data_IF_006854965417
#
_entry.id   IF_006854965417
#
_cell.length_a   1.000
_cell.length_b   1.000
_cell.length_c   1.000
_cell.angle_alpha   90.00
_cell.angle_beta   90.00
_cell.angle_gamma   90.00
#
_symmetry.space_group_name_H-M   'P 1'
#
loop_
_entity.id
_entity.type
_entity.pdbx_description
1 polymer ?
#
# COMPACT_ATOMS: atom_id res chain seq x y z
N UNK A 1 -11.29 -14.08 23.57
CA UNK A 1 -10.59 -12.45 22.78
C UNK A 1 -9.39 -12.59 22.93
N UNK A 2 -8.72 -11.58 21.79
CA UNK A 2 -7.54 -11.73 21.27
C UNK A 2 -7.00 -10.38 21.62
N UNK A 3 -5.90 -10.17 22.17
CA UNK A 3 -5.09 -8.74 22.51
C UNK A 3 -5.81 -7.75 21.62
N UNK A 4 -5.16 -8.21 19.89
CA UNK A 4 -5.65 -7.45 18.40
C UNK A 4 -7.57 -6.68 18.76
N UNK A 5 -8.43 -8.09 19.38
CA UNK A 5 -9.35 -7.67 19.47
C UNK A 5 -10.18 -6.83 20.15
N UNK A 6 -9.02 -6.89 21.63
CA UNK A 6 -9.45 -5.67 22.75
C UNK A 6 -9.08 -4.35 22.26
N UNK A 7 -7.51 -4.13 21.82
CA UNK A 7 -7.22 -2.88 21.08
C UNK A 7 -8.05 -2.29 20.05
N UNK A 8 -8.73 -3.14 19.02
CA UNK A 8 -9.65 -2.42 18.17
C UNK A 8 -10.77 -2.12 18.51
N UNK A 9 -11.39 -2.70 19.68
CA UNK A 9 -12.62 -2.02 20.15
C UNK A 9 -12.01 -1.04 21.02
N UNK A 10 -11.11 -0.82 21.97
CA UNK A 10 -10.94 0.14 22.40
C UNK A 10 -10.11 1.70 21.47
N UNK A 11 -9.90 1.61 20.11
CA UNK A 11 -9.57 2.18 19.37
C UNK A 11 -11.05 2.85 18.64
N UNK A 12 -11.57 1.68 18.33
CA UNK A 12 -13.01 2.24 17.85
C UNK A 12 -14.17 3.27 19.16
N UNK A 13 -13.56 3.73 20.09
CA UNK A 13 -13.99 4.59 20.86
C UNK A 13 -13.50 5.92 20.91
N UNK A 14 -12.12 6.33 19.98
CA UNK A 14 -11.43 7.34 19.90
C UNK A 14 -12.33 8.02 18.49
N UNK A 15 -12.33 9.23 18.54
CA UNK A 15 -12.33 10.33 17.90
C UNK A 15 -11.64 9.76 16.24
N UNK A 16 -12.40 10.38 14.83
CA UNK A 16 -11.61 9.96 13.44
C UNK A 16 -10.31 10.53 13.68
N UNK A 17 -10.22 11.71 14.55
CA UNK A 17 -8.60 12.41 14.02
C UNK A 17 -7.87 11.20 14.99
N UNK A 18 -8.02 11.33 16.24
CA UNK A 18 -7.26 10.54 17.04
C UNK A 18 -6.96 9.06 16.31
N UNK A 19 -8.27 8.33 16.00
CA UNK A 19 -7.91 7.00 15.23
C UNK A 19 -7.22 6.95 13.94
N UNK A 20 -7.48 7.88 13.10
CA UNK A 20 -6.27 8.15 11.91
C UNK A 20 -5.16 8.50 12.32
N UNK A 21 -4.51 9.27 13.85
CA UNK A 21 -3.35 9.14 13.85
C UNK A 21 -2.76 7.86 14.71
N UNK A 22 -3.05 7.19 15.24
CA UNK A 22 -2.87 5.55 15.92
C UNK A 22 -2.90 5.04 14.77
N UNK A 23 -3.85 5.24 13.71
CA UNK A 23 -3.09 4.08 12.37
C UNK A 23 -2.10 4.29 11.85
N UNK A 24 -1.47 6.06 12.28
CA UNK A 24 -0.61 6.21 10.86
C UNK A 24 0.72 6.11 12.14
N UNK A 25 0.77 6.06 13.12
CA UNK A 25 1.63 5.83 13.85
C UNK A 25 1.89 4.37 14.19
N UNK A 26 1.08 3.22 14.45
CA UNK A 26 0.89 2.16 14.47
C UNK A 26 2.10 1.35 12.82
N UNK A 27 1.59 1.84 11.01
CA UNK A 27 1.97 1.82 10.51
C UNK A 27 3.41 2.32 10.51
N UNK A 28 3.56 3.57 11.09
CA UNK A 28 5.54 4.03 10.99
C UNK A 28 6.27 3.13 11.85
N UNK A 29 5.42 2.91 12.50
CA UNK A 29 6.12 1.51 13.95
C UNK A 29 6.59 0.30 13.16
N UNK A 30 6.00 -0.03 11.76
CA UNK A 30 6.21 -1.46 11.17
C UNK A 30 7.65 -1.04 10.38
N UNK A 31 8.97 -2.25 10.26
CA UNK A 31 9.59 -1.84 9.57
C UNK A 31 9.38 -1.22 8.31
N UNK A 32 10.04 -0.65 7.32
CA UNK A 32 9.30 -0.09 5.89
C UNK A 32 9.55 -1.32 5.00
N UNK A 33 10.08 -2.46 5.33
CA UNK A 33 10.62 -3.58 4.56
C UNK A 33 9.27 -4.42 4.56
N UNK A 34 8.22 -4.47 3.78
CA UNK A 34 7.23 -5.78 4.29
C UNK A 34 7.89 -6.82 3.95
N UNK A 35 8.27 -7.61 5.16
CA UNK A 35 8.61 -9.34 4.99
C UNK A 35 6.77 -9.75 4.33
N UNK A 36 6.88 -9.31 2.99
CA UNK A 36 5.82 -10.19 2.25
C UNK A 36 5.94 -11.45 2.37
N UNK A 37 5.30 -12.06 3.05
CA UNK A 37 5.28 -13.93 2.57
C UNK A 37 4.58 -14.00 1.39
N UNK A 38 3.86 -13.04 0.68
CA UNK A 38 3.12 -13.48 -0.36
C UNK A 38 3.83 -11.81 -1.40
N UNK A 39 4.75 -12.48 -2.01
CA UNK A 39 5.76 -11.84 -3.12
C UNK A 39 5.98 -10.54 -3.55
N UNK A 40 6.15 -9.48 -2.74
CA UNK A 40 5.92 -8.32 -3.55
C UNK A 40 7.31 -8.04 -4.33
N UNK A 41 8.34 -8.80 -3.93
CA UNK A 41 9.29 -8.18 -5.16
C UNK A 41 9.31 -9.34 -6.32
N UNK A 42 8.85 -10.63 -5.93
CA UNK A 42 8.31 -11.67 -6.87
C UNK A 42 7.46 -11.21 -7.63
N UNK A 43 6.02 -10.31 -7.47
CA UNK A 43 4.99 -9.44 -8.27
C UNK A 43 5.70 -8.54 -8.61
N UNK A 44 6.50 -7.66 -8.50
CA UNK A 44 7.37 -6.67 -9.46
C UNK A 44 7.83 -7.32 -11.07
N UNK A 45 8.89 -8.47 -10.64
CA UNK A 45 9.41 -8.93 -11.22
C UNK A 45 8.58 -9.52 -12.26
N UNK A 46 7.77 -10.21 -11.84
CA UNK A 46 6.27 -11.00 -12.98
C UNK A 46 5.84 -9.83 -13.76
N UNK A 47 5.10 -8.36 -12.88
CA UNK A 47 5.18 -7.14 -13.90
C UNK A 47 5.50 -6.60 -14.38
N UNK A 48 7.53 -6.34 -14.26
CA UNK A 48 8.06 -5.89 -15.26
C UNK A 48 8.79 -7.17 -16.84
N UNK A 49 8.31 -8.31 -16.02
CA UNK A 49 8.64 -9.64 -17.39
C UNK A 49 7.42 -9.24 -18.48
N UNK A 50 5.96 -9.07 -17.46
CA UNK A 50 4.68 -8.82 -18.57
C UNK A 50 5.02 -7.75 -19.45
N UNK A 51 5.55 -6.73 -19.15
CA UNK A 51 4.77 -5.52 -19.60
C UNK A 51 6.39 -5.90 -20.77
N UNK A 52 7.61 -6.16 -20.55
CA UNK A 52 8.62 -6.38 -21.78
C UNK A 52 8.00 -7.35 -22.84
N UNK A 53 7.37 -8.75 -21.81
CA UNK A 53 6.93 -9.10 -23.08
C UNK A 53 4.97 -8.40 -23.94
N UNK A 54 5.12 -7.56 -23.81
CA UNK A 54 3.95 -6.92 -23.86
C UNK A 54 3.48 -5.51 -23.54
N UNK A 55 4.27 -4.25 -24.20
CA UNK A 55 4.27 -3.40 -23.76
C UNK A 55 3.24 -2.43 -24.08
N UNK A 56 2.57 -2.95 -25.27
CA UNK A 56 1.08 -2.31 -25.31
C UNK A 56 -0.37 -2.99 -23.93
N UNK A 57 0.36 -3.49 -23.32
CA UNK A 57 -0.37 -3.45 -21.82
C UNK A 57 0.13 -1.83 -20.71
N UNK A 58 1.01 -1.23 -20.88
CA UNK A 58 1.41 -0.32 -19.89
C UNK A 58 0.70 1.15 -20.98
N UNK A 59 0.91 1.98 -20.15
CA UNK A 59 1.40 3.32 -20.29
C UNK A 59 2.34 4.17 -20.85
N UNK A 60 3.13 5.24 -21.39
CA UNK A 60 3.89 5.95 -21.60
C UNK A 60 3.62 7.12 -20.10
N UNK A 61 4.83 7.10 -19.81
CA UNK A 61 5.03 8.46 -19.10
C UNK A 61 4.48 10.05 -19.47
N UNK A 62 3.82 9.90 -20.67
CA UNK A 62 3.32 11.35 -20.79
C UNK A 62 1.98 10.70 -20.51
N UNK A 63 1.50 9.59 -21.19
CA UNK A 63 -0.19 9.09 -20.94
C UNK A 63 -0.46 9.55 -19.48
N UNK A 64 0.32 8.99 -18.41
CA UNK A 64 0.30 8.85 -17.34
C UNK A 64 0.18 10.44 -16.87
N UNK A 65 1.17 11.26 -16.79
CA UNK A 65 1.00 12.79 -16.94
C UNK A 65 -0.11 13.30 -17.02
N UNK A 66 -0.41 13.41 -18.25
CA UNK A 66 -1.91 13.57 -18.65
C UNK A 66 -2.86 13.40 -18.38
N UNK A 67 -3.07 11.69 -17.56
CA UNK A 67 -3.87 11.06 -16.63
C UNK A 67 -4.15 11.57 -15.25
N UNK A 68 -3.00 12.30 -14.69
CA UNK A 68 -2.99 13.00 -13.56
C UNK A 68 -2.87 14.53 -13.35
N UNK A 69 -3.10 14.77 -14.83
CA UNK A 69 -3.42 16.42 -14.49
C UNK A 69 -1.85 17.03 -14.30
N UNK A 70 -0.67 16.33 -14.71
CA UNK A 70 0.73 17.03 -14.59
C UNK A 70 1.18 16.98 -16.10
N UNK A 71 0.67 18.34 -16.61
CA UNK A 71 1.29 18.53 -18.40
C UNK A 71 2.59 19.44 -18.47
#
# INVERSE_FOLDING_TARGET
MTRIEALKIEAMDLTDSDRATLASELLYSLPATLSDEDEGMAEALRRDADLTANPSSGMTWDELKKGIGRD
#
